data_IF_322642702487
#
_entry.id   IF_322642702487
#
_cell.length_a   1.000
_cell.length_b   1.000
_cell.length_c   1.000
_cell.angle_alpha   90.00
_cell.angle_beta   90.00
_cell.angle_gamma   90.00
#
_symmetry.space_group_name_H-M   'P 1'
#
loop_
_entity.id
_entity.type
_entity.pdbx_description
1 polymer ?
#
# COMPACT_ATOMS: atom_id res chain seq x y z
N UNK A 1 13.48 -20.61 -17.16
CA UNK A 1 12.87 -19.56 -16.74
C UNK A 1 12.92 -18.66 -15.78
N UNK A 2 13.13 -19.04 -14.46
CA UNK A 2 13.66 -18.28 -13.59
C UNK A 2 14.82 -17.07 -13.71
N UNK A 3 15.62 -18.03 -14.45
CA UNK A 3 16.87 -16.94 -14.12
C UNK A 3 17.16 -15.83 -15.04
N UNK A 4 16.15 -16.42 -16.38
CA UNK A 4 15.59 -14.99 -17.72
C UNK A 4 15.06 -13.98 -16.59
N UNK A 5 13.72 -14.36 -16.01
CA UNK A 5 13.29 -13.56 -15.38
C UNK A 5 13.97 -12.65 -14.37
N UNK A 6 14.97 -13.11 -13.55
CA UNK A 6 15.75 -12.59 -12.87
C UNK A 6 16.97 -11.22 -13.50
N UNK A 7 17.36 -11.67 -14.43
CA UNK A 7 18.50 -10.82 -15.94
C UNK A 7 17.10 -9.70 -15.88
N UNK A 8 16.01 -9.92 -16.47
CA UNK A 8 15.23 -8.82 -17.18
C UNK A 8 14.49 -8.11 -15.59
N UNK A 9 14.13 -8.78 -14.51
CA UNK A 9 13.85 -7.65 -13.43
C UNK A 9 15.50 -6.56 -13.04
N UNK A 10 16.53 -7.53 -12.99
CA UNK A 10 17.65 -6.91 -12.83
C UNK A 10 17.78 -5.73 -13.47
N UNK A 11 17.70 -5.75 -15.18
CA UNK A 11 17.75 -4.87 -16.27
C UNK A 11 16.61 -3.64 -15.77
N UNK A 12 15.28 -3.89 -15.78
CA UNK A 12 14.20 -3.04 -15.11
C UNK A 12 14.61 -1.75 -13.64
N UNK A 13 15.03 -2.69 -13.00
CA UNK A 13 16.07 -2.04 -11.76
C UNK A 13 16.80 -0.74 -12.43
N UNK A 14 17.78 -1.59 -12.84
CA UNK A 14 18.59 -0.34 -13.61
C UNK A 14 18.39 0.67 -14.50
N UNK A 15 17.08 0.49 -15.30
CA UNK A 15 17.00 1.05 -16.40
C UNK A 15 16.29 2.82 -15.77
N UNK A 16 15.02 2.24 -14.32
CA UNK A 16 14.75 2.90 -13.93
C UNK A 16 15.10 4.10 -13.03
N UNK A 17 16.35 3.33 -11.96
CA UNK A 17 17.40 4.04 -11.36
C UNK A 17 18.27 4.95 -12.32
N UNK A 18 18.86 4.58 -13.69
CA UNK A 18 19.33 5.64 -14.10
C UNK A 18 18.19 6.46 -15.08
N UNK A 19 17.24 6.28 -15.22
CA UNK A 19 16.27 7.25 -15.77
C UNK A 19 16.27 8.63 -14.79
N UNK A 20 15.43 8.39 -13.37
CA UNK A 20 15.31 9.17 -12.66
C UNK A 20 15.78 9.41 -11.21
N UNK A 21 17.11 8.62 -11.49
CA UNK A 21 18.13 8.82 -10.14
C UNK A 21 17.53 8.44 -8.78
N UNK A 22 16.31 7.59 -8.59
CA UNK A 22 15.61 6.97 -7.63
C UNK A 22 16.26 5.55 -7.20
N UNK A 23 16.40 5.11 -6.27
CA UNK A 23 16.76 4.15 -6.07
C UNK A 23 15.69 3.35 -5.93
N UNK A 24 15.46 1.84 -6.63
CA UNK A 24 14.41 1.35 -6.68
C UNK A 24 14.64 -0.29 -5.99
N UNK A 25 13.59 -1.34 -5.30
CA UNK A 25 13.53 -2.59 -4.96
C UNK A 25 11.91 -3.16 -5.85
N UNK A 26 12.63 -4.60 -6.21
CA UNK A 26 11.49 -5.23 -7.50
C UNK A 26 11.67 -6.45 -6.59
N UNK A 27 10.03 -6.56 -5.96
CA UNK A 27 9.39 -8.36 -5.40
C UNK A 27 8.84 -8.69 -6.36
N UNK A 28 9.26 -9.83 -6.88
CA UNK A 28 8.04 -10.39 -7.78
C UNK A 28 7.50 -11.74 -6.74
N UNK A 29 6.36 -12.04 -7.14
CA UNK A 29 5.13 -13.31 -6.14
C UNK A 29 4.14 -13.21 -7.00
N UNK A 30 3.32 -14.84 -6.77
CA UNK A 30 2.46 -15.44 -7.81
C UNK A 30 1.16 -14.65 -6.63
N UNK A 31 1.52 -13.68 -5.97
CA UNK A 31 0.20 -12.95 -6.10
C UNK A 31 0.20 -11.30 -5.40
N UNK A 32 -0.23 -10.83 -5.60
CA UNK A 32 0.02 -9.22 -5.55
C UNK A 32 0.62 -8.71 -3.37
N UNK A 33 -0.15 -9.85 -2.99
CA UNK A 33 0.89 -9.81 -0.86
C UNK A 33 2.37 -10.25 -1.45
N UNK A 34 2.13 -11.41 -2.00
CA UNK A 34 3.69 -12.03 -2.20
C UNK A 34 4.71 -11.59 -2.88
N UNK A 35 4.53 -10.60 -3.74
CA UNK A 35 5.18 -10.10 -4.51
C UNK A 35 5.59 -8.80 -3.59
N UNK A 36 4.46 -8.12 -2.76
CA UNK A 36 4.93 -6.95 -1.76
C UNK A 36 6.12 -7.91 -0.31
N UNK A 37 5.72 -8.95 0.12
CA UNK A 37 6.27 -9.66 1.27
C UNK A 37 8.02 -9.93 0.26
N UNK A 38 8.38 -10.44 -1.04
CA UNK A 38 9.11 -10.04 -1.78
C UNK A 38 9.98 -9.07 -1.95
N UNK A 39 9.52 -7.54 -2.24
CA UNK A 39 9.77 -6.55 -1.95
C UNK A 39 10.39 -5.69 -0.79
N UNK A 40 9.87 -6.47 0.36
CA UNK A 40 9.71 -5.90 1.44
C UNK A 40 11.38 -6.85 1.51
N UNK A 41 11.51 -8.02 1.32
CA UNK A 41 12.76 -8.81 1.59
C UNK A 41 13.87 -7.77 0.26
N UNK A 42 13.25 -7.72 -0.84
CA UNK A 42 14.41 -7.12 -1.42
C UNK A 42 15.23 -5.57 -0.98
N UNK A 43 14.37 -4.93 -1.24
CA UNK A 43 14.99 -3.87 0.21
C UNK A 43 16.22 -3.99 1.23
N UNK A 44 15.74 -4.85 1.76
CA UNK A 44 17.22 -5.40 2.60
C UNK A 44 18.42 -6.24 2.47
N UNK A 45 18.33 -6.67 1.17
CA UNK A 45 19.10 -7.40 0.18
C UNK A 45 19.81 -6.48 -1.38
N UNK A 46 19.92 -7.12 -2.28
CA UNK A 46 20.15 -6.73 -3.32
C UNK A 46 19.17 -6.26 -4.06
N UNK A 47 18.13 -5.66 -3.60
CA UNK A 47 17.10 -4.69 -4.61
C UNK A 47 16.21 -5.49 -5.52
N UNK A 48 16.45 -6.89 -5.65
CA UNK A 48 15.56 -7.75 -6.73
C UNK A 48 15.08 -9.08 -5.42
N UNK A 49 14.01 -9.06 -5.68
CA UNK A 49 13.88 -11.02 -4.72
C UNK A 49 12.43 -11.31 -5.37
N UNK A 50 12.35 -12.64 -6.17
CA UNK A 50 11.90 -13.85 -6.28
C UNK A 50 11.02 -14.37 -5.66
N UNK A 51 9.94 -14.19 -5.28
CA UNK A 51 9.34 -15.47 -4.25
C UNK A 51 8.39 -16.45 -4.97
N UNK A 52 8.38 -17.52 -5.52
CA UNK A 52 7.62 -18.06 -6.63
C UNK A 52 7.74 -19.53 -5.84
N UNK A 53 8.91 -20.31 -5.56
CA UNK A 53 9.60 -21.59 -4.89
C UNK A 53 8.45 -21.31 -3.34
N UNK A 54 7.86 -22.59 -3.15
CA UNK A 54 7.24 -22.54 -2.25
C UNK A 54 8.13 -22.57 -0.52
N UNK A 55 9.34 -23.10 -0.79
CA UNK A 55 10.44 -23.01 0.59
C UNK A 55 10.92 -21.66 0.75
N UNK A 56 10.80 -21.13 -0.12
CA UNK A 56 11.59 -19.47 0.10
C UNK A 56 10.44 -18.83 0.16
N UNK A 57 9.40 -19.35 -0.19
CA UNK A 57 8.05 -17.97 0.30
C UNK A 57 7.66 -18.48 1.63
N UNK A 58 7.78 -19.66 2.28
CA UNK A 58 7.63 -19.84 4.02
C UNK A 58 8.61 -19.54 4.90
N UNK A 59 9.96 -19.35 3.97
CA UNK A 59 11.08 -18.98 5.06
C UNK A 59 10.72 -17.58 4.99
N UNK A 60 10.56 -16.57 3.67
CA UNK A 60 10.45 -15.14 4.00
C UNK A 60 9.08 -15.23 4.95
N UNK A 61 7.79 -15.85 4.87
CA UNK A 61 6.79 -15.39 5.54
C UNK A 61 6.94 -15.55 7.63
N UNK A 62 7.93 -16.76 7.51
CA UNK A 62 8.83 -17.15 9.08
C UNK A 62 9.20 -15.74 9.81
N UNK A 63 10.18 -15.10 8.69
CA UNK A 63 10.82 -13.71 8.79
C UNK A 63 10.17 -12.84 8.80
N UNK A 64 9.21 -12.78 8.24
CA UNK A 64 8.13 -11.17 8.40
C UNK A 64 7.30 -10.87 9.17
N UNK A 65 7.71 -9.69 10.48
CA UNK A 65 6.77 -9.62 11.44
C UNK A 65 5.08 -9.13 10.84
N UNK A 66 4.01 -9.67 11.83
CA UNK A 66 2.67 -9.35 11.30
C UNK A 66 2.68 -7.44 10.50
N UNK A 67 3.70 -6.68 11.17
CA UNK A 67 3.27 -5.34 11.22
C UNK A 67 4.01 -4.67 9.81
N UNK A 68 4.82 -5.84 9.40
CA UNK A 68 5.21 -5.12 8.30
C UNK A 68 4.54 -6.01 6.38
N UNK A 69 3.23 -6.99 7.39
CA UNK A 69 2.62 -7.60 5.94
C UNK A 69 1.62 -6.12 5.26
N UNK A 70 2.04 -5.73 4.17
CA UNK A 70 0.86 -5.00 3.64
C UNK A 70 -0.88 -5.24 4.25
N UNK A 71 -1.11 -3.70 4.50
CA UNK A 71 -2.87 -4.17 4.63
C UNK A 71 -3.10 -4.51 6.38
N UNK A 72 -1.83 -4.74 7.07
CA UNK A 72 -1.75 -4.98 8.63
C UNK A 72 -1.18 -3.78 9.23
N UNK A 73 -2.41 -2.42 9.01
CA UNK A 73 -2.23 -1.46 10.18
C UNK A 73 -2.40 -1.84 11.73
N UNK A 74 -2.01 -0.44 12.46
CA UNK A 74 -2.06 -0.50 13.72
C UNK A 74 -2.82 -1.01 14.48
N UNK A 75 -4.19 -1.31 14.43
CA UNK A 75 -5.09 -2.03 14.94
C UNK A 75 -4.68 -3.32 15.05
N UNK A 76 -4.80 -3.85 13.58
CA UNK A 76 -4.56 -5.16 13.16
C UNK A 76 -3.59 -6.12 13.92
N UNK A 77 -2.62 -5.28 13.91
CA UNK A 77 -1.21 -5.69 14.79
C UNK A 77 -1.00 -5.74 16.20
N UNK A 78 -2.44 -5.01 17.07
CA UNK A 78 -1.91 -5.12 18.47
C UNK A 78 -3.32 -6.53 18.12
N UNK A 79 -4.33 -6.37 17.76
CA UNK A 79 -5.54 -7.75 17.28
C UNK A 79 -4.52 -9.18 17.52
N UNK A 80 -3.56 -9.35 16.61
CA UNK A 80 -2.47 -10.24 16.09
C UNK A 80 -1.87 -10.76 17.04
N UNK A 81 -0.73 -9.59 17.88
CA UNK A 81 -0.13 -10.06 18.61
C UNK A 81 -0.65 -9.98 20.02
N UNK A 82 -2.16 -9.97 20.08
CA UNK A 82 -2.84 -9.95 21.20
C UNK A 82 -3.02 -11.73 21.46
N UNK A 83 -3.16 -12.15 20.49
CA UNK A 83 -3.77 -13.65 19.88
C UNK A 83 -2.14 -14.83 19.44
N UNK A 84 -1.04 -13.62 20.02
CA UNK A 84 0.14 -14.52 19.97
C UNK A 84 0.73 -14.94 18.26
N UNK A 85 0.26 -14.31 17.18
CA UNK A 85 0.77 -14.14 16.11
C UNK A 85 1.34 -13.00 16.14
N UNK A 86 2.69 -13.62 15.59
CA UNK A 86 3.77 -12.73 15.19
C UNK A 86 4.73 -12.61 13.94
N UNK A 87 4.39 -13.26 13.32
CA UNK A 87 4.53 -13.46 11.66
C UNK A 87 3.79 -13.75 10.79
N UNK A 88 4.07 -13.43 9.72
CA UNK A 88 3.05 -13.96 8.07
C UNK A 88 2.74 -14.94 7.99
N UNK A 89 3.79 -16.22 8.44
CA UNK A 89 3.60 -17.76 8.11
C UNK A 89 2.52 -18.31 9.59
N UNK A 90 3.08 -17.60 10.63
CA UNK A 90 1.79 -18.02 11.70
C UNK A 90 0.12 -17.29 11.36
N UNK A 91 -0.01 -16.40 10.26
CA UNK A 91 -0.91 -15.34 10.30
C UNK A 91 -1.73 -16.40 8.74
N UNK A 92 -0.82 -17.07 8.10
CA UNK A 92 -0.89 -17.37 7.08
C UNK A 92 -1.78 -18.84 6.92
N UNK A 93 -1.32 -19.32 8.52
CA UNK A 93 -1.63 -20.82 9.00
C UNK A 93 -2.89 -20.66 10.00
N UNK A 94 -3.54 -19.45 9.97
CA UNK A 94 -4.87 -19.53 11.27
C UNK A 94 -6.08 -20.05 10.42
N UNK A 95 -7.14 -20.06 11.80
CA UNK A 95 -8.10 -20.30 10.86
C UNK A 95 -8.87 -19.76 10.46
N UNK A 96 -9.60 -20.00 9.24
CA UNK A 96 -10.48 -18.62 8.27
C UNK A 96 -11.23 -18.35 8.79
N UNK A 97 -12.19 -18.54 9.67
CA UNK A 97 -13.27 -18.06 10.17
C UNK A 97 -12.46 -17.21 11.21
N UNK A 98 -11.50 -17.48 12.52
CA UNK A 98 -11.03 -16.79 12.99
C UNK A 98 -10.47 -15.25 12.29
N UNK A 99 -9.74 -15.54 10.98
CA UNK A 99 -9.12 -14.69 10.08
C UNK A 99 -10.68 -13.54 9.89
N UNK A 100 -11.83 -14.19 9.56
CA UNK A 100 -12.84 -13.20 8.85
C UNK A 100 -13.46 -12.74 9.88
N UNK A 101 -13.65 -13.23 11.43
CA UNK A 101 -14.21 -12.40 12.43
C UNK A 101 -13.07 -11.40 12.93
N UNK A 102 -11.98 -11.15 12.73
CA UNK A 102 -10.77 -10.29 13.44
C UNK A 102 -10.64 -9.44 12.40
N UNK A 103 -10.45 -9.90 11.04
CA UNK A 103 -9.78 -8.94 10.04
C UNK A 103 -10.93 -8.94 8.80
N UNK A 104 -12.06 -9.16 8.92
CA UNK A 104 -13.15 -9.36 7.93
C UNK A 104 -12.82 -9.93 6.69
N UNK A 105 -13.77 -9.66 5.29
CA UNK A 105 -12.92 -10.14 4.14
C UNK A 105 -12.15 -10.27 3.57
N UNK A 106 -11.46 -8.54 3.92
CA UNK A 106 -10.32 -8.34 3.42
C UNK A 106 -8.93 -9.21 4.05
N UNK A 107 -8.79 -8.99 5.56
CA UNK A 107 -8.11 -10.31 6.15
C UNK A 107 -8.31 -11.72 5.75
N UNK A 108 -9.50 -12.31 5.56
CA UNK A 108 -8.99 -13.56 5.00
C UNK A 108 -8.81 -13.88 3.35
N UNK A 109 -9.01 -12.38 2.47
CA UNK A 109 -8.25 -12.36 1.22
C UNK A 109 -6.97 -12.34 1.16
N UNK A 110 -6.19 -11.51 2.27
CA UNK A 110 -4.83 -11.54 3.04
C UNK A 110 -4.07 -12.85 2.68
N UNK A 111 -4.68 -13.24 3.97
CA UNK A 111 -4.39 -14.85 4.10
C UNK A 111 -4.69 -15.22 3.15
N UNK A 112 -5.03 -15.64 2.04
CA UNK A 112 -5.04 -17.01 1.27
C UNK A 112 -4.19 -16.16 0.36
N UNK A 113 -3.56 -14.92 0.20
CA UNK A 113 -2.71 -14.53 -0.97
C UNK A 113 -1.81 -14.85 -0.27
N UNK A 114 -1.34 -14.51 1.01
CA UNK A 114 -0.07 -15.37 1.70
C UNK A 114 -0.05 -16.94 1.42
N UNK A 115 -0.94 -17.75 1.53
CA UNK A 115 -0.55 -18.94 0.67
C UNK A 115 -0.50 -19.15 -0.08
N UNK A 116 -0.38 -18.13 -0.96
CA UNK A 116 -0.59 -18.32 -2.92
C UNK A 116 -1.76 -18.09 -3.94
N UNK A 117 -2.61 -18.14 -2.98
CA UNK A 117 -4.03 -17.99 -3.80
C UNK A 117 -4.55 -16.98 -4.12
N UNK A 118 -4.60 -16.59 -5.21
CA UNK A 118 -5.22 -15.49 -6.03
C UNK A 118 -6.27 -14.61 -6.09
N UNK A 119 -6.62 -13.49 -4.81
CA UNK A 119 -7.76 -13.07 -4.96
C UNK A 119 -7.66 -11.82 -5.34
N UNK A 120 -6.48 -11.09 -5.86
CA UNK A 120 -6.99 -9.41 -6.29
C UNK A 120 -6.34 -9.69 -7.63
N UNK A 121 -7.05 -9.77 -8.63
CA UNK A 121 -6.86 -10.03 -9.70
C UNK A 121 -5.69 -8.41 -10.50
N UNK A 122 -5.17 -8.17 -11.65
CA UNK A 122 -4.47 -7.27 -11.97
C UNK A 122 -4.97 -6.35 -12.85
N UNK A 123 -5.73 -5.53 -12.66
CA UNK A 123 -6.46 -4.42 -13.38
C UNK A 123 -6.13 -3.84 -14.39
N UNK A 124 -6.12 -4.58 -15.76
CA UNK A 124 -5.97 -3.69 -17.09
C UNK A 124 -6.71 -2.09 -17.53
N UNK A 125 -8.23 -2.35 -17.14
CA UNK A 125 -9.10 -1.31 -17.14
C UNK A 125 -8.73 -0.20 -16.08
N UNK A 126 -8.65 1.11 -16.41
CA UNK A 126 -8.23 2.15 -15.44
C UNK A 126 -10.16 2.63 -15.65
N UNK A 127 -10.71 2.06 -13.72
CA UNK A 127 -12.09 2.53 -13.79
C UNK A 127 -12.37 3.73 -13.26
N UNK A 128 -12.99 4.61 -13.61
CA UNK A 128 -13.13 6.09 -13.17
C UNK A 128 -13.19 5.55 -11.55
N UNK A 129 -12.10 7.51 -11.19
CA UNK A 129 -12.47 7.45 -9.58
C UNK A 129 -13.99 7.91 -9.13
N UNK A 130 -14.16 6.91 -7.93
CA UNK A 130 -15.51 7.13 -7.40
C UNK A 130 -15.51 8.52 -5.97
N UNK A 131 -14.24 8.58 -5.93
CA UNK A 131 -13.69 10.25 -5.43
C UNK A 131 -12.52 10.54 -5.53
N UNK A 132 -12.60 11.90 -5.88
CA UNK A 132 -11.58 12.55 -6.42
C UNK A 132 -11.41 13.61 -4.90
N UNK A 133 -10.13 13.74 -4.71
CA UNK A 133 -8.98 14.86 -3.62
C UNK A 133 -7.93 15.10 -3.77
N UNK A 134 -8.13 16.32 -3.55
CA UNK A 134 -7.17 16.96 -3.90
C UNK A 134 -6.57 17.82 -2.47
N UNK A 135 -5.36 17.69 -1.82
CA UNK A 135 -4.90 17.59 -0.63
C UNK A 135 -3.38 18.11 -0.62
N UNK A 136 -2.90 18.88 0.22
CA UNK A 136 -1.84 19.29 0.51
C UNK A 136 -1.29 19.89 2.21
N UNK A 137 0.09 19.69 2.69
CA UNK A 137 0.21 20.09 3.91
C UNK A 137 0.62 21.02 3.70
N UNK A 138 0.32 22.21 4.52
CA UNK A 138 1.24 23.65 4.06
C UNK A 138 2.99 23.32 4.98
N UNK A 139 3.38 24.25 4.38
CA UNK A 139 5.55 24.01 4.66
C UNK A 139 5.19 24.97 6.04
N UNK A 140 4.36 25.70 6.16
CA UNK A 140 4.52 26.66 7.46
C UNK A 140 3.36 26.32 7.97
N UNK A 141 3.16 27.08 9.45
CA UNK A 141 1.38 27.14 10.10
C UNK A 141 0.81 28.07 9.08
N UNK A 142 -0.20 28.42 9.12
CA UNK A 142 -1.14 29.12 7.94
C UNK A 142 -1.87 30.06 9.25
N UNK A 143 -2.28 31.48 9.68
CA UNK A 143 -2.64 31.67 10.23
C UNK A 143 -4.22 32.93 9.22
N UNK A 144 -3.18 33.49 7.99
CA UNK A 144 -4.06 34.01 7.21
C UNK A 144 -5.22 33.20 6.68
N UNK A 145 -6.69 34.00 6.51
CA UNK A 145 -7.61 33.32 6.15
C UNK A 145 -7.40 33.01 4.53
N UNK A 146 -7.11 34.41 4.05
CA UNK A 146 -6.57 34.48 2.11
C UNK A 146 -5.93 33.66 1.95
N UNK A 147 -5.05 32.93 2.47
CA UNK A 147 -4.01 32.06 2.41
C UNK A 147 -5.06 30.36 1.90
N UNK A 148 -5.88 30.21 3.29
CA UNK A 148 -6.30 28.99 3.20
C UNK A 148 -7.66 29.37 2.08
N UNK A 149 -7.88 30.57 1.37
CA UNK A 149 -9.60 30.59 0.26
C UNK A 149 -8.39 30.62 -0.47
N UNK A 150 -7.38 30.93 -1.03
CA UNK A 150 -6.49 30.62 -2.05
C UNK A 150 -6.32 28.95 -2.31
N UNK A 151 -5.62 28.62 -1.47
CA UNK A 151 -5.61 27.36 -1.05
C UNK A 151 -6.36 26.31 -1.96
N UNK A 152 -7.43 26.33 -0.97
CA UNK A 152 -9.23 25.85 -1.32
C UNK A 152 -9.14 26.00 -2.57
N UNK A 153 -9.33 27.55 -3.27
CA UNK A 153 -9.77 27.64 -4.70
C UNK A 153 -8.89 26.61 -5.43
N UNK A 154 -7.69 26.95 -5.31
CA UNK A 154 -6.76 26.18 -6.18
C UNK A 154 -6.93 24.62 -5.87
N UNK A 155 -7.54 23.92 -4.98
CA UNK A 155 -8.03 22.59 -4.98
C UNK A 155 -8.72 22.04 -5.28
N UNK A 156 -9.99 22.85 -5.51
CA UNK A 156 -11.11 22.66 -5.91
C UNK A 156 -11.10 22.75 -7.74
N UNK A 157 -10.19 23.70 -8.48
CA UNK A 157 -10.10 23.99 -9.54
C UNK A 157 -9.33 22.40 -9.95
N UNK A 158 -8.34 21.72 -9.05
CA UNK A 158 -7.86 20.51 -9.77
C UNK A 158 -8.61 19.48 -9.45
N UNK A 159 -9.50 19.98 -8.36
CA UNK A 159 -10.50 18.11 -8.81
C UNK A 159 -12.01 18.35 -9.74
N UNK A 160 -12.02 19.59 -9.90
CA UNK A 160 -12.78 20.14 -11.32
C UNK A 160 -12.35 19.45 -12.57
N UNK A 161 -10.93 19.97 -13.01
CA UNK A 161 -9.83 19.54 -14.04
C UNK A 161 -9.89 17.88 -14.20
N UNK A 162 -9.74 16.91 -12.79
CA UNK A 162 -9.71 15.74 -12.94
C UNK A 162 -11.34 15.05 -13.22
N UNK A 163 -12.76 15.68 -12.74
CA UNK A 163 -13.56 15.30 -12.86
C UNK A 163 -13.84 15.39 -14.07
N UNK A 164 -13.59 16.62 -15.38
CA UNK A 164 -14.07 16.41 -16.50
C UNK A 164 -13.31 15.61 -17.23
N UNK A 165 -11.78 15.49 -16.47
CA UNK A 165 -10.81 14.25 -17.60
C UNK A 165 -11.64 12.96 -18.00
N UNK A 166 -12.33 12.71 -16.28
CA UNK A 166 -12.94 11.67 -16.52
C UNK A 166 -14.44 11.67 -16.84
N UNK A 167 -15.06 12.84 -17.42
CA UNK A 167 -16.25 12.79 -17.67
C UNK A 167 -17.51 12.33 -16.65
N UNK A 168 -16.97 13.11 -15.69
CA UNK A 168 -18.27 12.67 -14.20
C UNK A 168 -18.13 14.18 -13.58
N UNK A 169 -19.58 14.35 -12.96
CA UNK A 169 -19.73 15.32 -11.79
C UNK A 169 -19.72 14.92 -10.74
N UNK A 170 -19.71 15.71 -9.99
CA UNK A 170 -19.60 15.42 -8.20
C UNK A 170 -21.14 15.37 -7.61
N UNK A 171 -21.61 15.13 -6.93
CA UNK A 171 -23.20 15.54 -6.21
C UNK A 171 -22.43 15.98 -4.98
N UNK A 172 -21.69 15.65 -4.24
CA UNK A 172 -21.27 16.14 -2.99
C UNK A 172 -20.08 16.60 -2.82
N UNK A 173 -19.24 18.13 -2.22
CA UNK A 173 -18.11 18.21 -2.38
C UNK A 173 -18.23 18.64 -0.75
N UNK A 174 -16.75 18.23 -0.47
CA UNK A 174 -16.10 18.37 1.13
C UNK A 174 -14.95 19.11 1.40
N UNK A 175 -14.69 20.41 1.89
CA UNK A 175 -13.69 21.25 2.13
C UNK A 175 -13.50 20.26 3.70
N UNK A 176 -12.27 20.34 3.97
CA UNK A 176 -11.62 19.64 5.26
C UNK A 176 -10.11 20.51 5.36
N UNK A 177 -10.46 21.26 6.51
CA UNK A 177 -8.68 21.31 6.98
C UNK A 177 -8.66 20.90 8.27
N UNK A 178 -6.86 20.21 8.33
CA UNK A 178 -6.78 19.45 9.46
C UNK A 178 -5.05 20.21 10.35
N UNK A 179 -5.55 20.62 11.29
CA UNK A 179 -4.30 21.34 12.78
C UNK A 179 -3.75 19.89 12.71
N UNK A 180 -2.41 20.72 13.33
CA UNK A 180 -1.37 19.84 13.31
C UNK A 180 -1.50 19.27 14.90
N UNK A 181 -2.01 17.64 14.76
CA UNK A 181 -1.94 16.98 15.74
C UNK A 181 -0.87 16.84 17.25
N UNK A 182 0.47 17.53 16.59
CA UNK A 182 1.36 17.10 17.31
C UNK A 182 1.70 18.65 18.58
N UNK A 183 0.93 19.26 17.60
CA UNK A 183 0.87 20.63 18.64
C UNK A 183 0.02 20.77 19.76
N UNK A 184 -0.09 21.07 20.96
CA UNK A 184 -1.25 21.65 21.75
C UNK A 184 -1.68 23.06 21.31
N UNK A 185 -2.92 22.89 20.59
CA UNK A 185 -3.71 24.42 19.99
C UNK A 185 -4.39 24.96 21.34
N UNK A 186 -4.14 26.28 21.23
CA UNK A 186 -5.10 26.82 22.36
C UNK A 186 -6.34 27.01 21.00
N UNK A 187 -7.79 26.29 21.70
CA UNK A 187 -8.79 26.36 21.59
C UNK A 187 -9.24 27.74 22.16
#
# INVERSE_FOLDING_TARGET
>A
PVKKLLSEIKYLKTTVEQWTGIPVSIGVGITKTLAKVANHVAKRSTGVKILIDSREVKKSLKNLKVEDIWGVGRRLKKILNSFGIKNALELSNQNELWVQKYMTIVGRRLQLELKGIICYQLETNLTNKKQICTSRSFGQLVEEFSKLEEATSMYATRCAEKLRYQHSCASVIKVFIQTNSFRKQLL
#
